data_IF_507808345163
#
_entry.id   IF_507808345163
#
_cell.length_a   1.000
_cell.length_b   1.000
_cell.length_c   1.000
_cell.angle_alpha   90.00
_cell.angle_beta   90.00
_cell.angle_gamma   90.00
#
_symmetry.space_group_name_H-M   'P 1'
#
loop_
_entity.id
_entity.type
_entity.pdbx_description
1 polymer ?
#
# COMPACT_ATOMS: atom_id res chain seq x y z
N UNK A 1 -4.63 9.27 -14.80
CA UNK A 1 -4.34 10.81 -14.93
C UNK A 1 -4.47 11.22 -14.30
N UNK A 2 -4.17 11.94 -13.93
CA UNK A 2 -3.97 13.38 -12.71
C UNK A 2 -4.72 14.42 -12.81
N UNK A 3 -5.74 14.93 -13.09
CA UNK A 3 -6.38 15.95 -13.72
C UNK A 3 -7.74 15.62 -14.63
N UNK A 4 -8.30 14.33 -14.74
CA UNK A 4 -9.00 14.76 -15.59
C UNK A 4 -10.36 14.84 -14.70
N UNK A 5 -11.52 15.30 -14.76
CA UNK A 5 -12.35 15.80 -13.92
C UNK A 5 -13.69 14.42 -14.29
N UNK A 6 -13.72 13.84 -12.88
CA UNK A 6 -14.91 13.05 -12.95
C UNK A 6 -16.48 13.61 -13.08
N UNK A 7 -17.36 13.08 -14.04
CA UNK A 7 -18.82 13.97 -13.77
C UNK A 7 -19.78 12.39 -13.31
N UNK A 8 -19.87 12.63 -12.18
CA UNK A 8 -21.25 11.83 -11.69
C UNK A 8 -22.38 12.23 -11.98
N UNK A 9 -23.31 11.27 -12.56
CA UNK A 9 -24.58 11.61 -13.33
C UNK A 9 -26.17 11.49 -12.05
N UNK A 10 -25.54 10.56 -10.60
CA UNK A 10 -26.41 10.96 -9.30
C UNK A 10 -27.96 10.71 -9.71
N UNK A 11 -28.13 9.99 -10.51
CA UNK A 11 -29.51 9.89 -11.17
C UNK A 11 -30.43 10.60 -11.98
N UNK A 12 -29.35 11.75 -12.36
CA UNK A 12 -29.88 12.69 -13.18
C UNK A 12 -29.28 12.88 -14.49
N UNK A 13 -29.94 13.29 -15.61
CA UNK A 13 -29.67 14.14 -16.75
C UNK A 13 -28.22 14.82 -16.85
N UNK A 14 -28.28 15.46 -16.08
CA UNK A 14 -27.37 16.30 -16.12
C UNK A 14 -25.93 15.92 -15.05
N UNK A 15 -24.91 15.55 -15.55
CA UNK A 15 -24.21 15.60 -14.64
C UNK A 15 -23.66 16.13 -13.84
N UNK A 16 -23.14 16.08 -12.55
CA UNK A 16 -22.56 16.90 -12.00
C UNK A 16 -20.86 16.86 -11.77
N UNK A 17 -19.97 18.24 -12.22
CA UNK A 17 -18.49 17.93 -11.54
C UNK A 17 -18.11 17.40 -10.37
N UNK A 18 -17.97 16.03 -10.20
CA UNK A 18 -17.08 15.95 -9.10
C UNK A 18 -15.82 16.63 -8.67
N UNK A 19 -15.50 17.16 -7.93
CA UNK A 19 -14.43 18.28 -7.30
C UNK A 19 -13.73 16.92 -6.48
N UNK A 20 -12.83 16.27 -7.10
CA UNK A 20 -12.12 15.73 -5.97
C UNK A 20 -10.80 16.49 -5.61
N UNK A 21 -10.36 16.60 -4.24
CA UNK A 21 -9.23 17.11 -3.45
C UNK A 21 -8.06 16.74 -4.68
N UNK A 22 -7.06 17.56 -5.19
CA UNK A 22 -5.46 17.21 -5.56
C UNK A 22 -5.00 16.08 -4.57
N UNK A 23 -5.00 15.16 -4.99
CA UNK A 23 -3.59 14.32 -4.11
C UNK A 23 -2.70 14.18 -4.80
N UNK A 24 -1.45 13.94 -4.30
CA UNK A 24 0.20 13.70 -4.81
C UNK A 24 0.05 12.76 -4.17
N UNK A 25 0.80 11.42 -4.91
CA UNK A 25 1.56 10.51 -4.22
C UNK A 25 3.59 10.88 -4.32
N UNK A 26 4.05 11.31 -3.26
CA UNK A 26 5.04 11.35 -2.89
C UNK A 26 6.12 10.12 -3.19
N UNK A 27 5.44 9.44 -3.50
CA UNK A 27 6.49 7.84 -3.24
C UNK A 27 6.81 7.42 -4.80
N UNK A 28 8.22 7.67 -5.17
CA UNK A 28 8.77 7.53 -6.17
C UNK A 28 8.26 6.50 -6.94
N UNK A 29 7.83 5.80 -8.04
CA UNK A 29 8.12 4.55 -8.55
C UNK A 29 7.18 3.61 -7.41
N UNK A 30 5.89 4.16 -7.90
CA UNK A 30 4.86 3.17 -6.57
C UNK A 30 4.92 1.85 -7.25
N UNK A 31 4.98 1.54 -8.29
CA UNK A 31 4.30 -0.47 -9.05
C UNK A 31 6.30 -0.20 -9.54
N UNK A 32 6.99 -0.29 -9.29
CA UNK A 32 8.14 -0.37 -9.86
C UNK A 32 8.98 -0.58 -8.66
N UNK A 33 9.45 -1.60 -7.76
CA UNK A 33 10.29 -1.87 -6.61
C UNK A 33 11.51 -2.23 -6.60
N UNK A 34 12.05 -2.72 -7.86
CA UNK A 34 13.12 -3.11 -8.47
C UNK A 34 14.05 -1.39 -8.61
N UNK A 35 13.72 -0.39 -8.59
CA UNK A 35 14.42 0.84 -8.87
C UNK A 35 14.72 1.29 -7.90
N UNK A 36 13.76 2.60 -7.28
CA UNK A 36 13.70 3.40 -5.99
C UNK A 36 13.80 2.90 -4.62
N UNK A 37 12.97 1.37 -4.45
CA UNK A 37 12.78 1.04 -3.59
C UNK A 37 13.84 0.17 -2.84
N UNK A 38 14.29 0.29 -1.26
CA UNK A 38 15.29 0.06 -0.55
C UNK A 38 14.96 -1.35 -0.02
N UNK A 39 15.93 -2.44 -0.19
CA UNK A 39 15.67 -3.67 0.52
C UNK A 39 16.68 -4.35 1.48
N UNK A 40 15.70 -4.65 2.93
CA UNK A 40 16.20 -5.07 3.92
C UNK A 40 16.02 -6.76 3.62
N UNK A 41 17.06 -8.01 3.88
CA UNK A 41 17.12 -9.16 4.16
C UNK A 41 15.42 -9.59 3.45
N UNK A 42 15.39 -8.76 1.96
CA UNK A 42 14.04 -9.37 0.92
C UNK A 42 14.87 -8.82 0.14
N UNK A 43 13.64 -10.11 -1.06
CA UNK A 43 14.06 -10.06 -2.33
C UNK A 43 12.78 -9.71 -2.94
N UNK A 44 12.81 -9.19 -3.89
CA UNK A 44 11.68 -9.27 -5.30
C UNK A 44 11.36 -9.62 -6.19
N UNK A 45 10.47 -10.02 -6.90
CA UNK A 45 9.91 -10.69 -8.25
C UNK A 45 8.83 -10.11 -8.59
N UNK A 46 8.92 -8.75 -10.16
CA UNK A 46 8.59 -8.54 -10.43
C UNK A 46 7.58 -10.10 -11.65
N UNK A 47 6.61 -9.49 -12.31
CA UNK A 47 5.92 -9.49 -13.27
C UNK A 47 5.04 -11.24 -12.81
N UNK A 48 4.36 -10.99 -11.57
CA UNK A 48 3.40 -11.39 -10.67
C UNK A 48 2.06 -11.12 -11.66
N UNK A 49 1.23 -11.97 -11.28
CA UNK A 49 -0.04 -11.46 -11.70
C UNK A 49 -1.19 -10.42 -11.06
N UNK A 50 -1.01 -9.36 -11.20
CA UNK A 50 -1.85 -8.25 -10.49
C UNK A 50 -3.29 -8.60 -10.24
N UNK A 51 -4.12 -7.34 -9.88
CA UNK A 51 -5.27 -7.60 -9.39
C UNK A 51 -6.24 -7.62 -10.61
N UNK A 52 -5.62 -6.85 -12.04
CA UNK A 52 -6.55 -6.95 -13.02
C UNK A 52 -5.89 -8.27 -13.88
N UNK A 53 -5.57 -9.06 -13.57
CA UNK A 53 -4.66 -9.87 -14.47
C UNK A 53 -3.88 -9.99 -15.16
N UNK A 54 -3.47 -8.63 -15.01
CA UNK A 54 -1.56 -8.17 -15.83
C UNK A 54 -0.81 -8.49 -14.78
N UNK A 55 0.35 -8.75 -15.60
CA UNK A 55 2.13 -9.28 -14.91
C UNK A 55 2.63 -7.96 -14.29
N UNK A 56 2.12 -7.25 -13.62
CA UNK A 56 2.39 -6.02 -13.52
C UNK A 56 2.36 -5.84 -11.65
N UNK A 57 2.26 -7.09 -10.98
CA UNK A 57 2.53 -7.35 -9.37
C UNK A 57 3.96 -8.08 -9.06
N UNK A 58 4.28 -7.99 -7.59
CA UNK A 58 5.83 -7.89 -7.12
C UNK A 58 5.54 -9.20 -6.13
N UNK A 59 6.12 -10.25 -6.25
CA UNK A 59 6.46 -11.10 -5.11
C UNK A 59 7.64 -10.70 -4.47
N UNK A 60 7.25 -10.37 -3.16
CA UNK A 60 7.97 -10.39 -2.26
C UNK A 60 8.34 -11.11 -0.98
N UNK A 61 9.50 -11.64 -1.40
CA UNK A 61 9.91 -12.88 -0.56
C UNK A 61 11.11 -12.59 0.81
N UNK A 62 10.67 -13.07 1.51
CA UNK A 62 11.49 -13.02 3.28
C UNK A 62 13.06 -13.66 2.54
N UNK A 63 14.49 -13.03 2.96
CA UNK A 63 15.33 -13.39 3.52
C UNK A 63 15.61 -13.75 4.70
N UNK A 64 16.72 -14.29 5.14
CA UNK A 64 17.14 -14.89 6.18
C UNK A 64 17.32 -13.31 7.19
N UNK A 65 17.79 -13.52 8.56
CA UNK A 65 17.57 -12.69 9.26
C UNK A 65 16.18 -11.71 9.60
N UNK A 66 16.06 -10.79 11.36
CA UNK A 66 15.25 -10.42 12.14
C UNK A 66 14.81 -9.53 11.45
N UNK A 67 15.10 -8.29 11.00
CA UNK A 67 14.81 -7.25 9.74
C UNK A 67 14.64 -7.26 8.55
N UNK A 68 13.41 -7.58 7.92
CA UNK A 68 12.47 -7.85 6.52
C UNK A 68 11.63 -6.88 6.23
N UNK A 69 12.30 -5.75 5.38
CA UNK A 69 11.42 -4.78 5.22
C UNK A 69 11.66 -4.34 3.25
N UNK A 70 11.10 -3.95 2.77
CA UNK A 70 10.97 -2.90 1.72
C UNK A 70 10.65 -1.10 2.11
N UNK A 71 11.40 -0.59 1.67
CA UNK A 71 10.90 0.59 1.94
C UNK A 71 11.51 1.39 1.44
N UNK A 72 11.09 2.77 1.32
CA UNK A 72 11.17 3.96 0.56
C UNK A 72 11.60 5.33 2.08
N UNK A 73 12.50 6.18 1.63
CA UNK A 73 12.51 7.38 2.33
C UNK A 73 11.62 8.26 1.88
N UNK A 74 11.14 9.12 2.30
CA UNK A 74 10.33 10.35 1.97
C UNK A 74 9.82 11.15 3.28
N UNK A 75 10.05 12.50 3.08
CA UNK A 75 9.70 13.69 3.76
C UNK A 75 7.81 13.47 3.62
N UNK A 76 7.42 13.61 5.24
CA UNK A 76 5.86 14.29 4.68
C UNK A 76 5.71 15.06 5.91
N UNK A 77 5.74 16.39 5.44
CA UNK A 77 5.10 17.71 6.77
C UNK A 77 3.64 17.61 7.32
N UNK A 78 3.06 16.39 6.97
CA UNK A 78 1.18 16.89 7.53
C UNK A 78 0.89 14.92 7.48
N UNK A 79 -0.35 15.09 7.95
CA UNK A 79 -0.70 13.54 8.01
C UNK A 79 -1.50 13.24 6.46
N UNK A 80 -0.74 12.09 6.45
CA UNK A 80 -1.02 11.25 4.95
C UNK A 80 -1.31 10.01 5.28
N UNK A 81 -1.55 9.47 4.01
CA UNK A 81 -2.47 7.89 4.31
C UNK A 81 -1.49 6.72 3.64
N UNK A 82 -0.78 5.98 4.08
CA UNK A 82 -0.08 5.12 3.11
C UNK A 82 -1.40 3.88 3.05
N UNK A 83 -1.63 3.62 1.90
CA UNK A 83 -1.86 2.79 0.93
C UNK A 83 -1.21 1.40 0.49
N UNK A 84 -1.57 0.28 0.41
CA UNK A 84 -1.02 -0.91 -0.56
C UNK A 84 -2.32 -2.38 -0.61
N UNK A 85 -2.07 -2.40 -1.79
CA UNK A 85 -2.80 -3.86 -2.26
C UNK A 85 -1.74 -4.61 -2.03
N UNK A 86 -2.27 -5.87 -1.73
CA UNK A 86 -1.77 -6.53 -1.07
C UNK A 86 -2.09 -7.89 -1.31
N UNK A 87 -1.49 -9.21 -1.39
CA UNK A 87 -2.40 -10.52 -1.60
C UNK A 87 -1.44 -11.55 -0.84
N UNK A 88 -2.14 -12.48 -0.12
CA UNK A 88 -1.32 -13.28 0.92
C UNK A 88 -0.48 -13.95 -0.57
N UNK A 89 0.45 -14.52 0.64
CA UNK A 89 1.58 -15.79 -0.05
C UNK A 89 1.76 -17.10 1.11
N UNK A 90 2.53 -17.20 1.50
CA UNK A 90 3.26 -18.27 2.11
C UNK A 90 2.56 -17.40 3.44
N UNK A 91 2.14 -16.25 3.96
CA UNK A 91 2.22 -15.87 5.06
C UNK A 91 1.16 -14.93 5.41
N UNK A 92 0.24 -14.93 6.00
CA UNK A 92 -1.18 -14.11 6.35
C UNK A 92 -0.85 -12.52 6.34
N UNK A 93 0.12 -12.09 6.85
CA UNK A 93 0.47 -11.04 7.71
C UNK A 93 0.91 -9.32 6.73
N UNK A 94 0.28 -8.59 6.53
CA UNK A 94 1.18 -7.61 6.02
C UNK A 94 1.49 -6.65 7.57
N UNK A 95 2.35 -5.75 7.33
CA UNK A 95 2.87 -4.68 8.66
C UNK A 95 3.19 -3.71 7.61
N UNK A 96 2.55 -2.63 7.75
CA UNK A 96 2.54 -1.18 6.86
C UNK A 96 3.12 -0.40 8.26
N UNK A 97 4.21 0.66 8.09
CA UNK A 97 4.74 0.97 9.27
C UNK A 97 5.55 2.51 8.90
N UNK A 98 5.21 3.58 9.12
CA UNK A 98 6.15 4.90 9.19
C UNK A 98 7.34 4.89 9.50
N UNK A 99 7.71 4.07 9.92
CA UNK A 99 9.29 3.97 10.22
C UNK A 99 9.53 4.36 12.10
N UNK A 100 9.03 4.99 12.24
CA UNK A 100 9.16 6.27 13.86
C UNK A 100 7.80 5.50 14.84
N UNK A 101 7.37 4.33 14.42
CA UNK A 101 6.79 3.65 15.71
C UNK A 101 4.97 3.35 15.38
N UNK A 102 4.73 4.32 14.04
CA UNK A 102 3.10 4.53 13.53
C UNK A 102 3.32 3.14 12.62
N UNK A 103 2.25 1.99 13.22
CA UNK A 103 2.68 1.21 12.45
C UNK A 103 1.16 0.16 12.52
N UNK A 104 0.98 -1.15 11.89
CA UNK A 104 0.00 -1.76 11.72
C UNK A 104 -0.32 -3.24 11.44
N UNK A 105 -0.63 -3.99 11.57
CA UNK A 105 -0.70 -4.99 10.84
C UNK A 105 -2.27 -5.64 10.36
N UNK A 106 -2.00 -6.32 9.51
CA UNK A 106 -3.09 -6.53 8.47
C UNK A 106 -3.16 -8.34 7.98
N UNK A 107 -4.29 -9.21 8.65
CA UNK A 107 -4.18 -10.47 8.07
C UNK A 107 -5.05 -10.45 6.35
N UNK A 108 -4.16 -11.00 5.77
CA UNK A 108 -4.78 -10.69 4.36
C UNK A 108 -5.24 -12.51 3.76
N UNK A 109 -5.31 -13.55 5.34
CA UNK A 109 -6.07 -14.54 4.97
C UNK A 109 -7.20 -13.88 4.93
N UNK A 110 -8.03 -13.77 6.50
CA UNK A 110 -9.23 -13.34 6.97
C UNK A 110 -9.64 -11.92 6.48
N UNK A 111 -8.92 -11.03 6.12
CA UNK A 111 -9.50 -9.93 6.02
C UNK A 111 -9.64 -8.62 6.83
N UNK A 112 -8.80 -9.12 8.08
CA UNK A 112 -8.96 -8.20 9.55
C UNK A 112 -7.97 -7.59 9.85
N UNK A 113 -8.30 -6.38 10.68
CA UNK A 113 -7.17 -5.44 11.23
C UNK A 113 -6.07 -6.40 12.51
N UNK A 114 -5.18 -6.64 12.50
CA UNK A 114 -4.37 -7.04 14.15
C UNK A 114 -4.26 -5.69 15.20
N UNK A 115 -4.99 -6.54 16.11
CA UNK A 115 -4.82 -5.86 17.48
C UNK A 115 -3.67 -4.77 17.34
N UNK A 116 -2.33 -5.20 17.23
CA UNK A 116 -1.36 -5.09 17.85
C UNK A 116 -0.91 -3.61 16.39
N UNK A 117 0.16 -2.25 17.05
CA UNK A 117 -0.28 -1.31 16.37
C UNK A 117 -0.31 -0.20 16.70
N UNK A 118 0.04 0.92 16.47
CA UNK A 118 -0.30 2.67 17.00
C UNK A 118 -0.52 3.59 15.56
N UNK A 119 -1.04 2.78 14.37
CA UNK A 119 -1.29 3.56 13.72
C UNK A 119 -2.58 3.91 13.80
N UNK A 120 -3.37 5.67 12.97
CA UNK A 120 -4.30 5.83 12.87
C UNK A 120 -5.66 5.42 12.15
N UNK A 121 -6.72 4.93 11.89
CA UNK A 121 -7.28 4.79 10.69
C UNK A 121 -6.74 3.72 10.11
N UNK A 122 -6.96 2.63 10.49
CA UNK A 122 -6.10 1.42 9.70
C UNK A 122 -7.24 1.07 9.08
N UNK A 123 -7.79 0.38 7.61
CA UNK A 123 -8.57 -0.21 7.30
C UNK A 123 -7.99 -1.01 6.54
N UNK A 124 -9.24 -2.05 6.02
CA UNK A 124 -9.13 -3.32 5.09
C UNK A 124 -10.09 -3.27 4.43
N UNK A 125 -10.15 -3.83 2.90
CA UNK A 125 -11.05 -3.80 1.81
C UNK A 125 -10.50 -4.75 0.91
N UNK A 126 -11.52 -5.77 1.08
CA UNK A 126 -11.34 -6.83 0.05
C UNK A 126 -11.80 -5.75 -1.77
N UNK A 127 -10.75 -6.37 -2.68
CA UNK A 127 -11.54 -6.00 -3.55
C UNK A 127 -11.37 -7.14 -4.59
N UNK A 128 -11.66 -8.14 -4.51
CA UNK A 128 -11.63 -9.39 -4.96
C UNK A 128 -10.11 -10.54 -5.05
N UNK A 129 -10.31 -11.42 -5.88
CA UNK A 129 -9.43 -12.59 -6.05
C UNK A 129 -8.21 -12.41 -5.00
N UNK A 130 -8.48 -12.51 -3.79
CA UNK A 130 -7.46 -12.82 -2.58
C UNK A 130 -6.85 -11.44 -2.08
N UNK A 131 -7.09 -10.36 -3.12
CA UNK A 131 -6.18 -8.98 -2.79
C UNK A 131 -7.28 -8.18 -1.94
N UNK A 132 -6.26 -7.06 -0.80
CA UNK A 132 -7.11 -6.54 -0.31
C UNK A 132 -6.37 -5.02 -0.23
N UNK A 133 -6.92 -3.89 0.12
CA UNK A 133 -6.35 -2.30 0.08
C UNK A 133 -6.15 -2.47 1.35
N UNK A 134 -5.28 -2.01 1.99
CA UNK A 134 -4.95 -1.60 3.08
C UNK A 134 -3.98 -0.73 3.61
N UNK A 135 -4.71 -0.18 4.28
CA UNK A 135 -4.09 1.96 4.41
C UNK A 135 -4.16 2.21 5.97
N UNK A 136 -3.04 3.35 6.56
CA UNK A 136 -3.42 3.88 7.66
C UNK A 136 -2.90 5.31 7.43
N UNK A 137 -3.21 5.68 8.38
CA UNK A 137 -3.12 7.34 8.80
C UNK A 137 -1.66 7.40 9.23
N UNK A 138 -0.66 8.24 8.68
CA UNK A 138 0.85 8.53 9.89
C UNK A 138 1.07 9.96 9.40
N UNK A 139 1.39 10.57 10.34
CA UNK A 139 1.77 11.97 11.15
C UNK A 139 2.85 12.43 10.84
N UNK A 140 3.63 13.57 10.22
CA UNK A 140 4.40 14.16 10.05
C UNK A 140 6.16 13.10 10.15
N UNK A 141 6.13 12.38 9.28
CA UNK A 141 7.60 11.44 9.40
C UNK A 141 8.35 11.12 7.97
N UNK A 142 9.71 10.89 8.09
CA UNK A 142 10.74 10.91 7.14
C UNK A 142 10.74 9.78 6.36
N UNK A 143 10.10 8.13 6.85
CA UNK A 143 10.62 7.44 6.13
C UNK A 143 8.76 6.03 6.32
N UNK A 144 8.93 5.69 4.69
CA UNK A 144 8.19 5.07 5.00
C UNK A 144 8.41 3.31 5.06
N UNK A 145 8.41 2.69 5.69
CA UNK A 145 8.37 1.00 5.57
C UNK A 145 7.18 0.03 5.41
N UNK A 146 7.28 -0.35 4.14
CA UNK A 146 6.62 -2.17 4.12
C UNK A 146 7.30 -2.58 4.42
N UNK A 147 7.05 -3.37 5.92
CA UNK A 147 7.24 -4.62 6.32
C UNK A 147 6.77 -5.85 5.74
N UNK A 148 7.13 -6.86 5.29
CA UNK A 148 6.24 -7.75 5.18
C UNK A 148 6.68 -9.51 5.73
N UNK A 149 5.94 -9.85 6.24
CA UNK A 149 6.72 -11.29 6.89
C UNK A 149 6.41 -12.19 5.67
N UNK A 150 5.76 -11.89 4.54
CA UNK A 150 5.21 -12.22 3.23
C UNK A 150 5.77 -12.20 1.99
N UNK A 151 5.25 -13.12 0.94
CA UNK A 151 5.02 -12.86 -0.71
C UNK A 151 3.63 -11.92 -0.65
N UNK A 152 3.79 -10.65 -0.96
CA UNK A 152 3.08 -9.61 -1.14
C UNK A 152 3.03 -9.69 -2.93
N UNK A 153 1.88 -9.70 -3.23
CA UNK A 153 2.04 -9.96 -4.82
C UNK A 153 1.08 -8.30 -5.58
N UNK A 154 1.69 -7.12 -4.89
CA UNK A 154 1.56 -5.98 -5.44
C UNK A 154 1.38 -4.78 -4.27
N UNK A 155 2.06 -3.72 -4.85
CA UNK A 155 2.16 -2.69 -3.55
C UNK A 155 1.92 -1.59 -4.20
N UNK A 156 0.77 -0.34 -4.10
CA UNK A 156 0.58 0.39 -5.35
C UNK A 156 0.43 1.42 -4.15
N UNK A 157 0.28 2.66 -4.22
CA UNK A 157 0.76 3.54 -3.28
C UNK A 157 0.13 5.19 -3.87
N UNK A 158 -0.94 5.25 -2.57
CA UNK A 158 -1.40 6.97 -3.05
C UNK A 158 -0.94 7.32 -1.63
N UNK A 159 -0.36 8.69 -1.26
CA UNK A 159 -0.35 9.76 -0.70
C UNK A 159 -1.89 10.44 -0.88
N UNK A 160 -2.31 10.80 0.25
CA UNK A 160 -3.17 12.04 0.68
C UNK A 160 -2.64 13.09 1.36
#
# INVERSE_FOLDING_TARGET
GSGTPRIDFLGNTKGALLLEPSRTNVLLQSNQFDTTWLKNNVTILGGQSGIYGSSDAWLLQRGDGLARFLYQNVSISSSSTLSVYAKKGNSNWLFLSSGAGENKYFDLENGVIGDVGTASNPRIESIGNGWYRCSITVSNKEVFKVKTYLEVHKVQQFLN
#
